data_IF_034997792093
#
_entry.id   IF_034997792093
#
_cell.length_a   1.000
_cell.length_b   1.000
_cell.length_c   1.000
_cell.angle_alpha   90.00
_cell.angle_beta   90.00
_cell.angle_gamma   90.00
#
_symmetry.space_group_name_H-M   'P 1'
#
loop_
_entity.id
_entity.type
_entity.pdbx_description
1 polymer ?
#
# COMPACT_ATOMS: atom_id res chain seq x y z
N UNK A 1 2.25 -13.93 15.46
CA UNK A 1 2.41 -12.98 16.71
C UNK A 1 4.09 -13.26 16.94
N UNK A 2 4.87 -13.04 15.95
CA UNK A 2 6.27 -13.30 16.89
C UNK A 2 6.92 -11.83 16.62
N UNK A 3 6.68 -10.82 15.34
CA UNK A 3 6.91 -9.37 15.34
C UNK A 3 7.02 -8.70 16.32
N UNK A 4 5.59 -8.64 17.04
CA UNK A 4 5.60 -8.16 17.81
C UNK A 4 6.76 -7.99 19.40
N UNK A 5 6.76 -8.86 19.63
CA UNK A 5 7.82 -9.33 20.68
C UNK A 5 9.56 -9.29 20.50
N UNK A 6 9.65 -8.76 18.87
CA UNK A 6 11.10 -8.62 18.50
C UNK A 6 11.14 -7.10 18.15
N UNK A 7 10.34 -6.44 18.86
CA UNK A 7 10.76 -5.15 18.40
C UNK A 7 10.36 -4.75 16.96
N UNK A 8 10.18 -5.10 16.06
CA UNK A 8 9.97 -5.39 14.30
C UNK A 8 8.98 -3.68 14.34
N UNK A 9 7.55 -4.23 15.28
CA UNK A 9 6.45 -3.28 14.80
C UNK A 9 6.73 -1.56 15.06
N UNK A 10 7.71 -1.12 16.34
CA UNK A 10 8.61 -0.01 16.91
C UNK A 10 8.73 0.97 15.87
N UNK A 11 10.20 -0.57 14.98
CA UNK A 11 10.81 0.22 13.39
C UNK A 11 9.85 0.61 12.36
N UNK A 12 8.67 -0.40 11.99
CA UNK A 12 8.19 -0.15 11.10
C UNK A 12 6.80 1.51 11.61
N UNK A 13 6.61 1.38 12.72
CA UNK A 13 5.38 2.47 12.92
C UNK A 13 6.89 4.06 12.99
N UNK A 14 8.09 3.99 13.47
CA UNK A 14 8.86 5.02 13.56
C UNK A 14 9.01 5.53 12.37
N UNK A 15 9.38 4.15 11.46
CA UNK A 15 9.92 4.67 9.73
C UNK A 15 8.79 5.58 9.48
N UNK A 16 7.39 5.13 9.14
CA UNK A 16 5.91 5.46 8.83
C UNK A 16 5.36 6.77 8.93
N UNK A 17 6.10 7.46 10.65
CA UNK A 17 6.16 8.42 10.87
C UNK A 17 7.01 9.08 10.18
N UNK A 18 8.43 8.70 9.98
CA UNK A 18 9.22 9.62 9.40
C UNK A 18 8.81 9.84 8.24
N UNK A 19 8.41 8.87 7.13
CA UNK A 19 7.95 9.14 6.16
C UNK A 19 6.46 9.98 5.50
N UNK A 20 5.87 10.23 6.57
CA UNK A 20 4.97 11.03 6.22
C UNK A 20 4.91 12.24 6.70
N UNK A 21 5.47 12.77 7.88
CA UNK A 21 5.98 13.63 8.37
C UNK A 21 7.40 14.41 7.59
N UNK A 22 8.04 13.45 6.61
CA UNK A 22 8.85 14.25 5.62
C UNK A 22 8.71 15.79 4.60
N UNK A 23 9.43 16.72 4.99
CA UNK A 23 9.30 18.12 4.22
C UNK A 23 9.06 18.04 3.23
N UNK A 24 9.97 17.16 1.86
CA UNK A 24 9.82 17.21 0.73
C UNK A 24 9.36 15.76 0.32
N UNK A 25 8.49 15.43 -0.30
CA UNK A 25 8.16 13.72 -0.49
C UNK A 25 7.69 13.60 -0.06
N UNK A 26 6.50 13.87 1.40
CA UNK A 26 6.19 12.74 2.19
C UNK A 26 5.15 11.72 1.55
N UNK A 27 5.18 10.58 2.71
CA UNK A 27 4.65 9.80 2.26
C UNK A 27 3.32 9.72 2.15
N UNK A 28 2.94 10.29 0.95
CA UNK A 28 0.67 10.83 1.17
C UNK A 28 0.09 10.16 0.24
N UNK A 29 -1.01 9.87 0.13
CA UNK A 29 -2.24 9.55 -1.08
C UNK A 29 -2.07 10.61 -2.03
N UNK A 30 -2.27 10.69 -3.26
CA UNK A 30 -2.37 11.63 -4.39
C UNK A 30 -3.92 11.55 -4.49
N UNK A 31 -4.30 12.76 -4.65
CA UNK A 31 -5.98 13.21 -4.93
C UNK A 31 -7.00 12.27 -5.76
N UNK A 32 -5.95 11.68 -6.98
CA UNK A 32 -5.98 10.81 -8.08
C UNK A 32 -5.93 9.19 -7.54
N UNK A 33 -5.53 8.92 -6.45
CA UNK A 33 -5.09 7.86 -6.12
C UNK A 33 -5.99 6.86 -5.30
N UNK A 34 -6.51 5.73 -5.70
CA UNK A 34 -7.15 4.64 -5.30
C UNK A 34 -6.25 3.40 -4.29
N UNK A 35 -6.79 4.09 -3.17
CA UNK A 35 -6.16 3.57 -1.75
C UNK A 35 -6.94 1.94 -1.79
N UNK A 36 -6.03 0.92 -2.01
CA UNK A 36 -6.17 -0.80 -1.92
C UNK A 36 -5.19 -1.15 -0.44
N UNK A 37 -6.49 -1.52 0.64
CA UNK A 37 -5.51 -2.59 1.75
C UNK A 37 -5.76 -3.45 1.59
N UNK A 38 -4.15 -3.92 1.47
CA UNK A 38 -3.88 -5.60 0.99
C UNK A 38 -3.85 -6.18 2.32
N UNK A 39 -4.12 -5.61 3.88
CA UNK A 39 -4.08 -6.58 4.85
C UNK A 39 -4.10 -7.93 5.26
N UNK A 40 -5.16 -8.31 4.48
CA UNK A 40 -6.02 -9.58 4.15
C UNK A 40 -6.02 -10.23 2.92
N UNK A 41 -5.60 -10.12 2.16
CA UNK A 41 -5.43 -10.13 0.44
C UNK A 41 -3.99 -10.90 0.65
N UNK A 42 -4.27 -12.40 -0.10
CA UNK A 42 -2.60 -12.85 -0.72
C UNK A 42 -2.16 -12.31 -2.04
N UNK A 43 -0.89 -12.16 -2.13
CA UNK A 43 -0.06 -11.74 -3.48
C UNK A 43 -1.46 -11.73 -4.77
N UNK A 44 -1.79 -12.60 -5.08
CA UNK A 44 -2.78 -13.41 -6.35
C UNK A 44 -3.84 -11.96 -5.89
N UNK A 45 -4.56 -12.09 -4.72
CA UNK A 45 -5.68 -11.56 -4.70
C UNK A 45 -5.42 -9.70 -4.29
N UNK A 46 -4.09 -9.57 -4.62
CA UNK A 46 -3.72 -7.94 -4.42
C UNK A 46 -3.51 -7.74 -6.14
N UNK A 47 -3.03 -8.40 -7.06
CA UNK A 47 -2.83 -8.47 -8.60
C UNK A 47 -4.68 -8.18 -8.81
N UNK A 48 -5.31 -8.85 -8.77
CA UNK A 48 -6.55 -9.42 -8.82
C UNK A 48 -7.29 -8.12 -8.79
N UNK A 49 -7.20 -7.31 -7.68
CA UNK A 49 -7.64 -6.01 -7.31
C UNK A 49 -7.23 -4.72 -7.85
N UNK A 50 -6.19 -4.97 -8.04
CA UNK A 50 -5.49 -3.95 -8.95
C UNK A 50 -6.11 -3.94 -10.56
N UNK A 51 -6.28 -5.29 -11.29
CA UNK A 51 -6.66 -4.98 -12.39
C UNK A 51 -7.83 -5.45 -12.82
N UNK A 52 -8.54 -5.19 -11.48
CA UNK A 52 -9.99 -4.90 -11.98
C UNK A 52 -10.42 -3.43 -12.28
N UNK A 53 -10.14 -2.76 -10.75
CA UNK A 53 -9.68 -1.50 -10.84
C UNK A 53 -9.24 -0.59 -12.17
N UNK A 54 -8.35 -1.10 -12.45
CA UNK A 54 -7.99 -0.86 -13.87
C UNK A 54 -9.29 -1.57 -15.02
N UNK A 55 -9.49 -2.31 -14.86
CA UNK A 55 -10.51 -2.78 -16.02
C UNK A 55 -11.90 -1.47 -16.10
N UNK A 56 -11.97 -1.31 -14.29
CA UNK A 56 -13.30 -0.94 -14.29
C UNK A 56 -13.31 0.84 -14.81
N UNK A 57 -11.96 0.92 -14.85
CA UNK A 57 -11.59 2.32 -15.37
C UNK A 57 -10.95 2.91 -16.48
N UNK A 58 -12.02 1.57 -17.58
CA UNK A 58 -11.33 1.31 -18.95
C UNK A 58 -9.83 0.43 -19.68
N UNK A 59 -9.16 0.70 -18.29
CA UNK A 59 -7.98 0.22 -18.96
C UNK A 59 -7.58 -1.36 -19.44
N UNK A 60 -7.16 -1.60 -20.52
CA UNK A 60 -6.98 -2.94 -21.01
C UNK A 60 -5.75 -3.45 -21.23
N UNK A 61 -5.29 -4.26 -20.22
CA UNK A 61 -3.78 -4.68 -21.27
C UNK A 61 -3.99 -5.56 -22.58
N UNK A 62 -2.72 -4.64 -23.02
CA UNK A 62 -2.57 -4.85 -23.89
C UNK A 62 -1.40 -6.34 -24.41
N UNK A 63 -1.32 -7.73 -24.69
CA UNK A 63 -0.85 -9.17 -24.60
C UNK A 63 0.71 -8.30 -25.05
#
# INVERSE_FOLDING_TARGET
QRRRAEGFDDEIAARDRIDSSRQLAPLAIAAEAEVIDTSALTITGVVAEILGRLAANGFVPRR
#
